data_IF_540941636356
#
_entry.id   IF_540941636356
#
_cell.length_a   1.000
_cell.length_b   1.000
_cell.length_c   1.000
_cell.angle_alpha   90.00
_cell.angle_beta   90.00
_cell.angle_gamma   90.00
#
_symmetry.space_group_name_H-M   'P 1'
#
loop_
_entity.id
_entity.type
_entity.pdbx_description
1 polymer ?
#
# COMPACT_ATOMS: atom_id res chain seq x y z
N UNK A 1 8.77 44.62 -69.79
CA UNK A 1 7.76 43.59 -68.86
C UNK A 1 8.89 43.30 -68.15
N UNK A 2 9.56 43.31 -66.70
CA UNK A 2 10.31 43.10 -66.16
C UNK A 2 10.26 41.36 -65.68
N UNK A 3 10.85 40.37 -65.84
CA UNK A 3 10.54 38.96 -65.60
C UNK A 3 10.81 39.05 -64.63
N UNK A 4 9.80 38.37 -63.82
CA UNK A 4 9.82 38.52 -61.78
C UNK A 4 10.35 37.00 -61.95
N UNK A 5 11.92 37.05 -61.32
CA UNK A 5 12.23 35.04 -61.28
C UNK A 5 11.62 34.85 -60.20
N UNK A 6 11.29 34.04 -59.64
CA UNK A 6 10.83 33.33 -57.91
C UNK A 6 12.06 32.15 -58.31
N UNK A 7 12.78 31.90 -56.97
CA UNK A 7 13.58 30.85 -57.00
C UNK A 7 12.63 29.46 -56.32
N UNK A 8 12.66 28.59 -57.16
CA UNK A 8 12.20 27.37 -56.47
C UNK A 8 12.84 26.90 -54.92
N UNK A 9 11.68 26.97 -54.00
CA UNK A 9 12.06 26.43 -52.56
C UNK A 9 12.61 25.08 -52.66
N UNK A 10 12.54 24.68 -51.14
CA UNK A 10 13.14 23.18 -50.83
C UNK A 10 11.79 23.25 -49.76
N UNK A 11 11.15 21.37 -50.39
CA UNK A 11 9.80 21.20 -49.57
C UNK A 11 10.60 20.09 -48.50
N UNK A 12 10.38 20.13 -47.13
CA UNK A 12 10.54 19.28 -45.73
C UNK A 12 9.53 18.19 -45.68
N UNK A 13 10.30 17.16 -45.75
CA UNK A 13 9.04 15.95 -45.21
C UNK A 13 9.76 15.40 -43.69
N UNK A 14 8.50 15.80 -43.44
CA UNK A 14 7.98 14.63 -41.73
C UNK A 14 8.86 13.63 -41.63
N UNK A 15 8.12 12.77 -42.72
CA UNK A 15 8.89 11.32 -42.67
C UNK A 15 10.36 10.87 -42.65
N UNK A 16 10.75 11.65 -43.71
CA UNK A 16 12.18 11.10 -43.84
C UNK A 16 13.32 12.06 -43.61
N UNK A 17 12.47 13.39 -42.89
CA UNK A 17 13.66 14.41 -42.46
C UNK A 17 14.22 14.79 -43.24
N UNK A 18 14.14 15.14 -44.33
CA UNK A 18 15.21 15.53 -45.16
C UNK A 18 14.34 16.80 -46.31
N UNK A 19 15.08 17.62 -46.70
CA UNK A 19 14.76 18.95 -47.79
C UNK A 19 14.91 17.88 -49.39
N UNK A 20 13.74 18.39 -50.19
CA UNK A 20 13.40 17.91 -51.21
C UNK A 20 13.42 18.90 -52.05
N UNK A 21 13.62 19.39 -53.60
CA UNK A 21 13.59 20.37 -54.39
C UNK A 21 11.73 20.47 -54.76
N UNK A 22 11.66 21.80 -54.50
CA UNK A 22 10.05 21.96 -54.68
C UNK A 22 9.60 21.97 -56.23
N UNK A 23 9.68 20.39 -56.98
CA UNK A 23 9.02 19.97 -58.35
C UNK A 23 8.42 18.68 -58.10
N UNK A 24 7.42 19.14 -58.30
CA UNK A 24 6.23 17.98 -58.85
C UNK A 24 6.89 16.59 -58.90
N UNK A 25 7.65 16.72 -60.21
CA UNK A 25 8.40 15.06 -60.30
C UNK A 25 9.09 14.68 -58.75
N UNK A 26 10.19 15.61 -57.99
CA UNK A 26 11.02 15.32 -57.53
C UNK A 26 9.99 14.47 -55.93
N UNK A 27 9.08 15.24 -55.65
CA UNK A 27 7.87 15.33 -54.31
C UNK A 27 7.47 13.96 -54.78
N UNK A 28 7.08 13.59 -55.99
CA UNK A 28 6.23 12.49 -56.40
C UNK A 28 7.20 10.80 -56.08
N UNK A 29 8.30 11.36 -57.03
CA UNK A 29 9.45 10.25 -56.55
C UNK A 29 10.05 9.89 -55.23
N UNK A 30 10.20 11.03 -54.30
CA UNK A 30 10.13 10.66 -53.13
C UNK A 30 9.45 10.19 -52.41
N UNK A 31 7.93 10.53 -52.38
CA UNK A 31 6.74 9.78 -51.66
C UNK A 31 6.32 8.35 -52.40
N UNK A 32 7.20 8.24 -53.21
CA UNK A 32 6.94 6.56 -53.90
C UNK A 32 7.80 5.84 -53.62
N UNK A 33 8.82 6.36 -52.97
CA UNK A 33 10.50 5.96 -53.06
C UNK A 33 9.78 4.94 -51.73
N UNK A 34 10.73 4.07 -51.99
CA UNK A 34 10.98 2.51 -50.49
C UNK A 34 11.32 3.01 -49.23
N UNK A 35 12.00 4.19 -48.85
CA UNK A 35 12.79 5.07 -47.80
C UNK A 35 11.04 5.71 -47.11
N UNK A 36 10.85 6.45 -48.18
CA UNK A 36 9.25 7.39 -47.34
C UNK A 36 8.44 6.19 -47.24
N UNK A 37 7.83 5.24 -47.70
CA UNK A 37 6.65 3.80 -47.60
C UNK A 37 7.22 3.59 -46.04
N UNK A 38 8.47 3.11 -46.10
CA UNK A 38 9.07 2.52 -45.17
C UNK A 38 9.03 3.33 -43.71
N UNK A 39 9.72 4.53 -43.87
CA UNK A 39 9.36 5.54 -42.61
C UNK A 39 8.02 5.60 -41.95
N UNK A 40 6.91 5.77 -43.25
CA UNK A 40 5.47 6.00 -43.00
C UNK A 40 4.91 4.79 -42.05
N UNK A 41 5.20 3.32 -42.65
CA UNK A 41 4.91 2.30 -42.14
C UNK A 41 5.74 2.14 -40.98
N UNK A 42 7.12 2.49 -40.76
CA UNK A 42 7.28 2.21 -39.29
C UNK A 42 6.54 3.16 -38.23
N UNK A 43 6.37 4.56 -38.95
CA UNK A 43 5.72 5.57 -37.62
C UNK A 43 4.58 5.11 -37.41
N UNK A 44 3.63 4.56 -38.04
CA UNK A 44 2.17 4.04 -38.37
C UNK A 44 1.87 2.89 -37.18
N UNK A 45 3.49 2.27 -37.15
CA UNK A 45 3.62 0.38 -36.60
C UNK A 45 3.52 1.20 -34.71
N UNK A 46 4.44 2.12 -35.03
CA UNK A 46 5.22 2.91 -33.42
C UNK A 46 3.75 3.58 -32.73
N UNK A 47 3.05 4.18 -33.62
CA UNK A 47 1.69 4.87 -33.20
C UNK A 47 0.29 3.60 -32.22
N UNK A 48 0.49 2.67 -33.44
CA UNK A 48 -0.26 1.80 -32.76
C UNK A 48 0.16 1.02 -31.59
N UNK A 49 1.21 0.93 -31.78
CA UNK A 49 2.07 0.08 -30.08
C UNK A 49 1.78 1.33 -28.88
N UNK A 50 2.24 2.24 -29.23
CA UNK A 50 2.15 3.24 -28.00
C UNK A 50 0.63 3.45 -27.59
N UNK A 51 -0.28 3.30 -29.17
CA UNK A 51 -1.69 3.37 -28.84
C UNK A 51 -1.92 2.27 -27.48
N UNK A 52 -1.53 0.98 -27.77
CA UNK A 52 -1.91 -0.32 -26.88
C UNK A 52 -1.36 -0.25 -26.06
N UNK A 53 0.16 -0.02 -25.70
CA UNK A 53 0.80 0.52 -24.45
C UNK A 53 -0.01 1.80 -23.44
N UNK A 54 -0.54 2.37 -23.84
CA UNK A 54 -0.96 3.55 -23.02
C UNK A 54 -2.65 2.96 -22.65
N UNK A 55 -3.13 2.26 -23.91
CA UNK A 55 -4.60 1.69 -23.23
C UNK A 55 -4.50 0.69 -22.20
N UNK A 56 -3.36 0.04 -22.63
CA UNK A 56 -3.24 -0.92 -20.77
C UNK A 56 -2.78 0.49 -19.81
N UNK A 57 -1.76 0.96 -19.60
CA UNK A 57 -1.33 2.20 -18.79
C UNK A 57 -2.88 2.39 -17.90
N UNK A 58 -3.74 2.78 -19.03
CA UNK A 58 -5.03 3.87 -18.96
C UNK A 58 -5.94 2.70 -18.01
N UNK A 59 -5.78 1.26 -18.55
CA UNK A 59 -6.51 0.17 -18.06
C UNK A 59 -6.19 -0.12 -16.13
N UNK A 60 -4.52 -0.44 -16.36
CA UNK A 60 -4.38 -0.55 -15.00
C UNK A 60 -4.11 0.52 -14.14
N UNK A 61 -4.58 1.97 -14.27
CA UNK A 61 -4.19 2.73 -13.92
C UNK A 61 -5.82 2.96 -13.10
N UNK A 62 -6.81 2.61 -14.11
CA UNK A 62 -8.04 2.62 -13.52
C UNK A 62 -8.50 1.73 -12.84
N UNK A 63 -7.96 0.42 -13.00
CA UNK A 63 -8.02 -0.95 -12.10
C UNK A 63 -7.91 -0.12 -10.50
N UNK A 64 -6.44 0.12 -10.40
CA UNK A 64 -5.71 0.74 -9.27
C UNK A 64 -6.83 1.73 -8.31
N UNK A 65 -7.31 2.95 -9.18
CA UNK A 65 -8.34 3.98 -8.46
C UNK A 65 -9.07 3.36 -8.06
N UNK A 66 -9.88 2.30 -9.11
CA UNK A 66 -11.19 1.74 -8.51
C UNK A 66 -10.76 0.36 -7.18
N UNK A 67 -9.73 -0.08 -7.01
CA UNK A 67 -9.59 -0.80 -6.00
C UNK A 67 -8.96 0.43 -4.79
N UNK A 68 -8.62 1.76 -5.12
CA UNK A 68 -8.55 2.55 -3.67
C UNK A 68 -9.87 2.77 -3.51
N UNK A 69 -10.66 3.06 -4.20
CA UNK A 69 -11.98 3.59 -4.01
C UNK A 69 -12.98 2.84 -3.44
N UNK A 70 -12.81 1.46 -3.60
CA UNK A 70 -13.32 0.64 -2.88
C UNK A 70 -12.78 -0.30 -1.03
N UNK A 71 -11.48 0.05 -0.84
CA UNK A 71 -11.21 0.30 0.15
C UNK A 71 -11.21 1.61 0.94
N UNK A 72 -11.82 2.42 0.30
CA UNK A 72 -11.45 3.84 1.04
C UNK A 72 -12.90 3.82 1.43
N UNK A 73 -14.19 3.28 0.93
CA UNK A 73 -15.32 3.20 0.88
C UNK A 73 -15.75 2.25 1.69
N UNK A 74 -14.63 0.70 2.05
CA UNK A 74 -15.13 0.06 3.35
C UNK A 74 -14.30 0.87 4.78
N UNK A 75 -13.06 1.72 4.34
CA UNK A 75 -12.91 2.14 5.76
C UNK A 75 -13.72 2.89 6.23
N UNK A 76 -14.45 3.87 5.19
CA UNK A 76 -15.77 4.81 5.82
C UNK A 76 -17.00 4.05 6.12
N UNK A 77 -17.08 2.72 6.08
CA UNK A 77 -18.13 2.35 6.33
C UNK A 77 -18.01 1.75 7.34
N UNK A 78 -16.93 0.89 7.86
CA UNK A 78 -16.18 0.91 9.20
C UNK A 78 -15.77 2.01 10.27
N UNK A 79 -15.63 2.86 9.69
CA UNK A 79 -15.63 4.42 10.78
C UNK A 79 -17.17 4.83 10.99
N UNK A 80 -17.87 4.77 10.00
CA UNK A 80 -19.26 5.04 10.25
C UNK A 80 -20.19 4.36 11.56
N UNK A 81 -19.67 3.08 11.14
CA UNK A 81 -20.74 1.95 12.10
C UNK A 81 -19.73 1.78 13.28
N UNK A 82 -18.50 2.20 13.87
CA UNK A 82 -18.02 2.34 14.53
C UNK A 82 -18.37 3.74 15.51
N UNK A 83 -18.37 4.66 14.78
CA UNK A 83 -19.29 6.31 15.22
C UNK A 83 -20.58 5.64 15.80
N UNK A 84 -21.33 5.14 15.25
CA UNK A 84 -22.60 4.61 15.61
C UNK A 84 -22.51 3.95 16.63
N UNK A 85 -21.95 2.88 16.83
CA UNK A 85 -22.08 1.95 17.75
C UNK A 85 -21.39 2.82 18.92
N UNK A 86 -20.39 3.84 18.77
CA UNK A 86 -19.98 4.52 20.16
C UNK A 86 -20.84 5.42 20.54
N UNK A 87 -21.74 5.98 19.79
CA UNK A 87 -23.37 6.54 19.75
C UNK A 87 -23.86 5.82 20.70
N UNK A 88 -24.05 5.03 20.25
CA UNK A 88 -25.65 4.01 21.01
C UNK A 88 -24.66 3.44 22.03
N UNK A 89 -23.42 3.20 22.47
CA UNK A 89 -22.73 2.76 23.74
C UNK A 89 -22.84 4.31 24.78
N UNK A 90 -22.87 5.12 24.34
CA UNK A 90 -22.93 6.55 25.41
C UNK A 90 -24.20 6.81 25.70
N UNK A 91 -25.41 6.21 24.29
CA UNK A 91 -26.54 6.81 24.46
C UNK A 91 -27.36 5.49 25.74
N UNK A 92 -26.71 4.29 25.18
CA UNK A 92 -27.10 3.18 26.64
C UNK A 92 -26.73 3.86 27.96
N UNK A 93 -25.24 4.38 28.18
CA UNK A 93 -24.80 4.49 29.48
C UNK A 93 -25.77 5.78 30.03
N UNK A 94 -26.56 7.05 29.36
CA UNK A 94 -27.02 7.91 29.46
C UNK A 94 -28.61 7.50 29.65
N UNK A 95 -29.35 6.25 29.56
CA UNK A 95 -30.52 6.23 29.61
C UNK A 95 -30.52 5.11 31.09
N UNK A 96 -29.60 4.72 31.49
CA UNK A 96 -29.19 3.74 32.58
C UNK A 96 -29.03 4.69 34.22
N UNK A 97 -28.34 6.02 34.16
CA UNK A 97 -29.16 6.72 35.50
C UNK A 97 -29.82 7.65 35.55
N UNK A 98 -30.92 6.84 36.85
CA UNK A 98 -32.08 7.78 37.62
C UNK A 98 -31.72 9.12 37.90
N UNK A 99 -31.93 9.87 38.36
CA UNK A 99 -31.46 11.11 38.69
C UNK A 99 -32.95 10.61 40.29
N UNK A 100 -32.34 10.84 41.28
CA UNK A 100 -33.37 10.62 42.49
C UNK A 100 -33.56 12.13 43.27
N UNK A 101 -34.85 12.78 42.86
CA UNK A 101 -34.89 14.11 43.25
C UNK A 101 -34.86 14.37 44.59
N UNK A 102 -35.22 13.02 45.63
CA UNK A 102 -35.97 12.73 46.56
C UNK A 102 -34.33 12.61 47.73
N UNK A 103 -33.66 12.04 47.03
CA UNK A 103 -32.07 11.52 47.46
C UNK A 103 -31.11 12.89 46.77
N UNK A 104 -31.22 12.96 45.55
CA UNK A 104 -29.96 14.28 45.28
C UNK A 104 -29.01 13.30 44.83
N UNK A 105 -29.10 11.68 44.64
CA UNK A 105 -28.23 11.01 43.64
C UNK A 105 -28.50 10.44 42.61
N UNK A 106 -27.85 9.88 41.99
CA UNK A 106 -28.02 9.50 40.68
C UNK A 106 -27.82 7.71 40.78
N UNK A 107 -29.15 7.45 40.51
CA UNK A 107 -28.88 5.61 40.86
C UNK A 107 -28.76 5.00 39.34
N UNK A 108 -27.82 3.96 39.65
CA UNK A 108 -27.79 3.23 38.06
C UNK A 108 -28.66 1.41 38.27
N UNK A 109 -29.55 1.66 37.54
CA UNK A 109 -30.41 0.91 37.72
C UNK A 109 -29.84 -0.42 37.14
N UNK A 110 -29.11 -0.37 36.57
CA UNK A 110 -28.77 -2.29 36.48
C UNK A 110 -27.57 -2.66 37.01
N UNK A 111 -26.56 -2.10 37.34
CA UNK A 111 -25.57 -1.92 38.39
C UNK A 111 -25.49 -2.25 39.77
N UNK A 112 -26.80 -0.92 40.18
CA UNK A 112 -27.18 -0.59 41.58
C UNK A 112 -26.07 -0.04 42.54
N UNK A 113 -25.47 1.06 41.10
CA UNK A 113 -24.64 1.79 41.87
C UNK A 113 -25.27 3.41 42.00
N UNK A 114 -24.91 4.26 43.39
CA UNK A 114 -25.22 5.10 43.49
C UNK A 114 -24.12 6.26 43.00
N UNK A 115 -24.54 7.37 42.37
CA UNK A 115 -23.77 8.17 42.18
C UNK A 115 -23.75 9.86 42.39
N UNK A 116 -22.94 10.06 43.47
CA UNK A 116 -23.08 11.79 43.83
C UNK A 116 -22.33 13.00 43.28
N UNK A 117 -23.22 13.73 42.64
CA UNK A 117 -22.35 15.02 41.96
C UNK A 117 -21.92 15.67 42.51
N UNK A 118 -22.08 16.08 43.30
CA UNK A 118 -21.16 17.10 44.60
C UNK A 118 -20.31 16.56 45.11
N UNK A 119 -20.04 14.97 45.80
CA UNK A 119 -18.90 14.37 45.73
C UNK A 119 -17.93 13.85 44.26
N UNK A 120 -18.55 13.27 43.90
CA UNK A 120 -18.13 12.66 42.74
C UNK A 120 -17.77 11.07 43.14
N UNK A 121 -18.14 10.66 44.17
CA UNK A 121 -17.93 9.31 44.59
C UNK A 121 -18.84 8.54 44.09
N UNK A 122 -19.12 7.20 44.27
CA UNK A 122 -19.71 6.00 44.00
C UNK A 122 -19.78 4.80 45.02
N UNK A 123 -21.26 4.47 45.47
CA UNK A 123 -21.53 3.86 46.67
C UNK A 123 -22.13 2.80 46.17
N UNK A 124 -21.86 1.43 46.50
CA UNK A 124 -22.78 0.46 46.39
C UNK A 124 -22.61 -0.49 47.51
N UNK A 125 -24.48 -0.85 48.02
CA UNK A 125 -24.30 -1.70 49.03
C UNK A 125 -23.88 -3.10 49.05
N UNK A 126 -22.88 -4.02 48.08
CA UNK A 126 -21.89 -4.63 48.07
C UNK A 126 -20.82 -4.13 48.71
N UNK A 127 -20.23 -3.00 48.60
CA UNK A 127 -18.83 -2.56 48.99
C UNK A 127 -19.40 -1.69 50.53
N UNK A 128 -20.12 -1.29 50.54
CA UNK A 128 -20.58 -0.61 51.81
C UNK A 128 -19.46 0.69 52.23
N UNK A 129 -18.87 1.30 51.44
CA UNK A 129 -18.13 2.24 51.06
C UNK A 129 -18.13 3.43 49.96
N UNK A 130 -17.81 4.28 50.26
CA UNK A 130 -17.58 5.44 48.96
C UNK A 130 -16.75 5.54 48.40
N UNK A 131 -16.51 5.33 46.97
CA UNK A 131 -15.45 4.66 46.27
C UNK A 131 -14.87 5.26 44.84
N UNK A 132 -14.30 5.52 44.65
CA UNK A 132 -13.82 6.75 43.53
C UNK A 132 -14.02 5.94 42.12
N UNK A 133 -14.16 6.70 40.80
CA UNK A 133 -14.58 6.00 39.91
C UNK A 133 -13.72 4.73 39.49
N UNK A 134 -12.75 4.93 39.29
CA UNK A 134 -11.96 3.44 38.86
C UNK A 134 -11.83 2.36 39.81
N UNK A 135 -12.11 2.32 40.90
CA UNK A 135 -12.41 1.51 42.05
C UNK A 135 -13.79 0.86 42.14
N UNK A 136 -14.83 1.71 41.59
CA UNK A 136 -16.17 1.26 41.46
C UNK A 136 -16.28 0.75 40.06
N UNK A 137 -15.77 0.84 38.85
CA UNK A 137 -15.49 0.46 37.60
C UNK A 137 -14.57 -1.08 37.34
N UNK A 138 -13.93 -0.95 38.38
CA UNK A 138 -12.99 -2.24 38.75
C UNK A 138 -13.60 -3.53 39.59
N UNK A 139 -14.76 -2.95 40.55
CA UNK A 139 -15.99 -4.14 40.83
C UNK A 139 -16.56 -4.85 40.24
N UNK A 140 -16.62 -6.13 40.66
CA UNK A 140 -17.02 -7.01 39.76
C UNK A 140 -19.02 -6.91 39.65
N UNK A 141 -19.30 -6.17 40.42
CA UNK A 141 -20.75 -5.79 40.42
C UNK A 141 -21.16 -4.62 38.75
N UNK A 142 -19.89 -4.03 39.01
CA UNK A 142 -20.01 -2.96 37.81
C UNK A 142 -19.95 -3.75 36.27
N UNK A 143 -19.31 -4.52 36.45
CA UNK A 143 -18.68 -5.47 35.28
C UNK A 143 -19.62 -6.36 34.57
N UNK A 144 -20.99 -6.75 35.60
CA UNK A 144 -22.07 -7.87 35.07
C UNK A 144 -22.87 -7.67 34.16
N UNK A 145 -22.73 -6.15 33.57
CA UNK A 145 -23.72 -6.09 32.43
C UNK A 145 -22.47 -6.13 31.22
N UNK A 146 -21.95 -6.14 30.81
CA UNK A 146 -21.26 -6.01 29.72
C UNK A 146 -20.74 -7.23 28.63
N UNK A 147 -20.95 -8.34 29.64
CA UNK A 147 -21.12 -9.77 29.19
C UNK A 147 -22.03 -10.18 28.56
N UNK A 148 -23.01 -9.79 27.47
CA UNK A 148 -23.53 -10.02 26.47
C UNK A 148 -23.68 -9.71 25.22
N UNK A 149 -22.04 -10.04 24.69
CA UNK A 149 -22.23 -10.15 23.61
C UNK A 149 -20.89 -10.62 22.49
N UNK A 150 -19.97 -11.84 22.75
CA UNK A 150 -19.58 -12.29 22.65
C UNK A 150 -19.17 -14.14 22.65
N UNK A 151 -19.98 -14.80 22.04
CA UNK A 151 -19.83 -16.15 22.21
C UNK A 151 -20.25 -16.95 20.82
N UNK A 152 -19.14 -16.97 19.53
CA UNK A 152 -19.11 -17.98 18.47
C UNK A 152 -17.71 -17.46 17.30
N UNK A 153 -16.39 -17.74 17.88
CA UNK A 153 -16.20 -19.33 17.52
C UNK A 153 -14.56 -19.44 17.85
N UNK A 154 -14.89 -21.11 18.15
CA UNK A 154 -13.17 -21.64 18.53
C UNK A 154 -11.86 -21.04 18.44
N UNK A 155 -11.55 -22.09 19.71
CA UNK A 155 -10.01 -22.44 19.41
C UNK A 155 -9.45 -23.22 17.99
N UNK A 156 -7.97 -22.99 17.69
CA UNK A 156 -7.35 -23.99 17.76
C UNK A 156 -5.77 -23.00 17.85
N UNK A 157 -4.47 -23.56 18.75
CA UNK A 157 -3.31 -23.18 18.92
C UNK A 157 -2.14 -22.77 18.14
N UNK A 158 -1.41 -21.79 18.44
CA UNK A 158 -0.03 -21.70 18.05
C UNK A 158 0.85 -20.01 18.10
N UNK A 159 1.17 -19.86 19.37
CA UNK A 159 2.29 -19.03 19.20
C UNK A 159 2.59 -17.52 19.20
N UNK A 160 2.40 -17.45 20.26
CA UNK A 160 3.92 -15.94 20.66
C UNK A 160 4.49 -14.68 19.46
N UNK A 161 5.09 -14.18 20.14
CA UNK A 161 4.58 -12.70 19.38
C UNK A 161 6.07 -11.69 19.80
N UNK A 162 5.98 -10.74 18.53
CA UNK A 162 6.26 -9.30 19.46
C UNK A 162 6.31 -7.69 18.92
N UNK A 163 6.33 -6.97 19.36
CA UNK A 163 6.02 -5.67 18.74
C UNK A 163 6.39 -4.71 17.83
N UNK A 164 5.42 -3.78 16.82
CA UNK A 164 6.14 -2.71 16.23
C UNK A 164 5.63 -1.05 16.71
N UNK A 165 6.53 -0.38 16.92
CA UNK A 165 6.41 0.80 17.88
C UNK A 165 5.62 1.64 16.65
N UNK A 166 4.72 2.62 16.93
CA UNK A 166 3.96 3.89 16.71
C UNK A 166 5.10 5.08 16.52
N UNK A 167 4.64 5.79 16.01
CA UNK A 167 5.91 6.81 15.12
C UNK A 167 6.41 8.19 15.70
N UNK A 168 7.45 8.59 15.26
CA UNK A 168 8.26 9.77 15.72
C UNK A 168 9.13 10.17 14.71
N UNK A 169 8.65 11.79 15.02
CA UNK A 169 9.20 12.62 13.94
C UNK A 169 10.48 13.43 14.27
N UNK A 170 11.46 13.62 13.00
CA UNK A 170 12.47 14.85 12.99
C UNK A 170 13.68 14.38 13.56
N UNK A 171 14.93 14.62 12.96
CA UNK A 171 15.58 15.84 11.90
C UNK A 171 16.78 15.13 11.81
N UNK A 172 17.40 15.92 9.90
CA UNK A 172 18.43 16.03 9.35
C UNK A 172 19.26 15.01 8.67
N UNK A 173 19.70 14.84 7.57
CA UNK A 173 20.40 14.43 6.84
C UNK A 173 21.78 15.28 6.23
N UNK A 174 22.97 15.15 6.57
CA UNK A 174 23.87 15.81 6.32
C UNK A 174 24.28 15.76 4.65
N UNK A 175 24.41 16.34 3.85
CA UNK A 175 24.61 16.40 2.55
C UNK A 175 26.59 15.81 2.55
N UNK A 176 26.28 14.74 2.23
CA UNK A 176 27.88 14.95 0.86
C UNK A 176 27.35 13.69 -0.39
N UNK A 177 27.60 14.42 -1.80
CA UNK A 177 27.46 13.78 -2.98
C UNK A 177 28.77 13.08 -3.28
N UNK A 178 29.99 12.27 -3.42
CA UNK A 178 30.75 11.36 -4.11
C UNK A 178 30.51 10.10 -3.60
N UNK A 179 30.03 8.99 -3.90
CA UNK A 179 30.26 7.65 -4.60
C UNK A 179 29.49 7.18 -5.40
N UNK A 180 30.01 6.63 -6.90
CA UNK A 180 29.48 5.92 -8.03
C UNK A 180 28.99 4.32 -7.52
N UNK A 181 27.94 4.51 -8.07
CA UNK A 181 27.40 2.83 -7.59
C UNK A 181 27.06 2.62 -9.44
N UNK A 182 27.63 2.14 -9.91
CA UNK A 182 27.20 0.89 -11.36
C UNK A 182 26.13 -0.06 -11.04
N UNK A 183 24.75 0.19 -12.40
CA UNK A 183 24.19 -0.95 -12.44
C UNK A 183 23.05 -1.24 -11.82
N UNK A 184 21.96 -1.04 -11.94
CA UNK A 184 20.27 -1.54 -11.67
C UNK A 184 20.24 -2.60 -12.79
N UNK A 185 19.76 -3.89 -12.31
CA UNK A 185 19.21 -4.88 -13.45
C UNK A 185 18.02 -4.51 -13.71
N UNK A 186 17.98 -4.50 -15.21
CA UNK A 186 16.22 -4.19 -15.92
C UNK A 186 15.17 -5.26 -15.88
N UNK A 187 13.96 -5.32 -15.20
CA UNK A 187 13.00 -5.91 -14.86
C UNK A 187 11.93 -6.19 -16.15
N UNK A 188 12.45 -7.27 -17.14
CA UNK A 188 11.75 -7.46 -18.32
C UNK A 188 11.11 -9.14 -17.73
N UNK A 189 10.02 -8.64 -17.96
CA UNK A 189 8.97 -9.74 -17.30
C UNK A 189 8.45 -10.40 -18.90
N UNK A 190 8.86 -11.28 -19.27
CA UNK A 190 9.17 -11.82 -20.79
C UNK A 190 7.61 -12.42 -20.71
N UNK A 191 5.94 -12.45 -21.18
CA UNK A 191 4.90 -13.20 -20.57
C UNK A 191 5.26 -14.45 -21.58
N UNK A 192 4.82 -15.70 -21.39
CA UNK A 192 4.88 -16.51 -21.59
C UNK A 192 3.56 -16.98 -23.29
N UNK A 193 4.22 -17.28 -23.85
CA UNK A 193 3.22 -17.83 -25.26
C UNK A 193 3.53 -19.43 -25.19
N UNK A 194 2.33 -19.86 -25.01
CA UNK A 194 2.35 -21.62 -24.61
C UNK A 194 2.45 -22.69 -26.44
N UNK A 195 3.97 -22.94 -26.22
CA UNK A 195 4.06 -23.66 -27.27
C UNK A 195 3.99 -25.14 -26.63
N UNK A 196 3.17 -26.30 -27.61
CA UNK A 196 3.21 -26.91 -27.46
C UNK A 196 4.52 -28.06 -27.27
N UNK A 197 4.98 -28.90 -26.57
CA UNK A 197 6.29 -30.11 -26.34
C UNK A 197 7.66 -29.41 -26.49
N UNK A 198 7.81 -29.73 -24.82
CA UNK A 198 9.39 -29.43 -24.86
C UNK A 198 10.08 -30.39 -23.16
N UNK A 199 10.51 -31.07 -23.51
CA UNK A 199 10.79 -32.48 -22.34
C UNK A 199 11.13 -31.99 -21.39
N UNK A 200 11.56 -32.39 -19.66
CA UNK A 200 11.95 -31.41 -19.12
C UNK A 200 13.19 -31.39 -18.82
N UNK A 201 13.43 -30.26 -18.47
CA UNK A 201 14.84 -29.71 -18.39
C UNK A 201 16.10 -30.10 -17.19
N UNK A 202 16.51 -30.89 -17.88
CA UNK A 202 17.52 -31.55 -17.21
C UNK A 202 18.22 -30.90 -16.84
N UNK A 203 18.57 -30.11 -15.14
CA UNK A 203 19.60 -29.67 -14.72
C UNK A 203 20.71 -29.80 -14.92
N UNK A 204 21.66 -29.67 -15.27
CA UNK A 204 23.10 -30.11 -15.91
C UNK A 204 23.91 -29.75 -14.46
N UNK A 205 24.96 -30.49 -14.47
CA UNK A 205 25.53 -31.13 -13.19
C UNK A 205 26.39 -28.90 -12.93
N UNK A 206 26.53 -28.69 -14.02
CA UNK A 206 27.30 -27.48 -13.68
C UNK A 206 26.34 -26.48 -12.79
N UNK A 207 25.14 -26.53 -13.18
CA UNK A 207 24.12 -25.71 -12.44
C UNK A 207 24.11 -26.36 -10.77
N UNK A 208 23.95 -27.34 -10.51
CA UNK A 208 23.90 -27.99 -9.05
C UNK A 208 25.48 -27.73 -8.79
N UNK A 209 25.91 -27.50 -9.08
CA UNK A 209 27.32 -27.33 -8.69
C UNK A 209 27.52 -25.50 -8.59
N UNK A 210 27.58 -25.07 -9.08
CA UNK A 210 27.08 -23.62 -9.05
C UNK A 210 26.04 -23.10 -7.78
N UNK A 211 24.75 -23.82 -7.70
CA UNK A 211 24.07 -23.97 -6.41
C UNK A 211 24.49 -23.79 -5.26
N UNK A 212 25.67 -25.48 -4.83
CA UNK A 212 26.24 -25.92 -3.86
C UNK A 212 27.24 -24.94 -3.66
N UNK A 213 27.89 -24.08 -4.94
CA UNK A 213 29.28 -22.58 -4.75
C UNK A 213 28.10 -21.60 -3.60
N UNK A 214 27.27 -21.29 -4.46
CA UNK A 214 26.76 -19.85 -3.93
C UNK A 214 25.91 -20.43 -2.49
N UNK A 215 25.26 -21.29 -2.18
CA UNK A 215 25.06 -22.04 -0.35
C UNK A 215 26.00 -21.55 0.09
N UNK A 216 27.45 -22.74 -0.16
CA UNK A 216 28.84 -22.53 0.68
C UNK A 216 28.91 -21.17 0.76
N UNK A 217 28.94 -19.80 0.05
CA UNK A 217 29.53 -18.69 -0.03
C UNK A 217 28.15 -18.02 0.74
N UNK A 218 27.48 -18.25 1.50
CA UNK A 218 26.33 -17.74 2.28
C UNK A 218 26.62 -18.34 3.42
N UNK A 219 26.69 -19.54 3.16
CA UNK A 219 27.15 -20.21 4.75
C UNK A 219 28.32 -19.61 5.37
N UNK A 220 29.50 -19.23 4.56
CA UNK A 220 30.57 -18.44 5.52
C UNK A 220 30.88 -17.09 5.29
N UNK A 221 29.24 -16.55 5.10
CA UNK A 221 29.04 -15.20 5.19
C UNK A 221 28.63 -15.59 6.90
N UNK A 222 27.84 -15.66 7.03
CA UNK A 222 26.51 -16.20 8.18
C UNK A 222 27.66 -16.62 9.53
N UNK A 223 28.68 -17.75 8.87
CA UNK A 223 29.46 -18.30 9.90
C UNK A 223 30.45 -16.88 10.58
N UNK A 224 31.12 -16.01 9.78
CA UNK A 224 31.49 -14.97 9.99
C UNK A 224 30.76 -13.76 10.71
N UNK A 225 29.67 -14.09 10.76
CA UNK A 225 28.57 -12.95 10.56
C UNK A 225 28.17 -13.36 12.53
N UNK A 226 27.94 -14.93 12.69
CA UNK A 226 27.74 -15.31 13.75
C UNK A 226 28.85 -15.30 14.72
N UNK A 227 30.36 -15.70 14.60
CA UNK A 227 31.47 -15.27 15.09
C UNK A 227 31.06 -13.98 15.70
N UNK A 228 30.70 -12.78 14.69
CA UNK A 228 30.82 -11.00 15.25
C UNK A 228 29.51 -10.97 16.27
N UNK A 229 28.66 -11.62 16.19
CA UNK A 229 27.54 -11.38 16.96
C UNK A 229 27.57 -11.93 18.21
N UNK A 230 28.59 -12.59 18.70
CA UNK A 230 29.10 -13.04 20.08
C UNK A 230 29.30 -11.90 21.03
N UNK A 231 29.58 -10.40 20.68
CA UNK A 231 30.19 -9.67 21.30
C UNK A 231 29.57 -8.64 21.75
N UNK A 232 27.97 -8.66 21.40
CA UNK A 232 26.59 -7.70 22.02
C UNK A 232 25.94 -8.71 22.68
N UNK A 233 25.68 -9.29 23.21
CA UNK A 233 24.88 -9.91 24.55
C UNK A 233 25.96 -10.43 25.93
N UNK A 234 26.08 -8.91 26.49
CA UNK A 234 26.60 -8.78 28.14
C UNK A 234 25.30 -8.16 28.81
N UNK A 235 24.64 -8.97 29.51
CA UNK A 235 23.65 -8.23 30.62
C UNK A 235 24.64 -7.24 31.63
N UNK A 236 24.28 -6.25 31.45
CA UNK A 236 24.56 -5.36 32.59
C UNK A 236 23.03 -5.17 32.50
#
# INVERSE_FOLDING_TARGET
MTEYWVSQGNKWCDFCKIYISNNPSSIRNHELGTRHKDNVAKRLAAMRKENTAKEKEHKETAQALEQIEAKAQRSYQKDKAKLEEAREWHELDAEEWDFESSSGYYYHKTNGFYYDPKSGFYYSDAIGKWVTQEEAYASPHFASTTKKASSTSQSNKGNKPHNGPLPGRVVTTSLNPTRNVKAAPSSLSLGKRKRPGEKPKVVSEEEKSALKAREAARKRVQEREKSLLGLYSKPY
#
